data_IF_348596375388
#
_entry.id   IF_348596375388
#
_cell.length_a   1.000
_cell.length_b   1.000
_cell.length_c   1.000
_cell.angle_alpha   90.00
_cell.angle_beta   90.00
_cell.angle_gamma   90.00
#
_symmetry.space_group_name_H-M   'P 1'
#
loop_
_entity.id
_entity.type
_entity.pdbx_description
1 polymer ?
#
# COMPACT_ATOMS: atom_id res chain seq x y z
N UNK A 1 -22.83 16.96 30.29
CA UNK A 1 -23.44 16.69 29.00
C UNK A 1 -25.06 16.63 29.48
N UNK A 2 -25.89 17.08 28.55
CA UNK A 2 -27.07 16.90 28.92
C UNK A 2 -28.12 16.11 28.30
N UNK A 3 -28.73 14.66 29.09
CA UNK A 3 -29.45 13.72 28.26
C UNK A 3 -30.26 14.34 27.63
N UNK A 4 -31.34 15.13 28.15
CA UNK A 4 -32.69 15.41 27.28
C UNK A 4 -31.88 15.89 26.04
N UNK A 5 -31.07 16.88 25.45
CA UNK A 5 -30.71 16.97 24.65
C UNK A 5 -30.25 15.89 23.85
N UNK A 6 -29.69 15.06 24.04
CA UNK A 6 -29.60 13.81 23.39
C UNK A 6 -30.64 12.75 22.74
N UNK A 7 -31.86 12.97 23.75
CA UNK A 7 -32.98 12.68 23.23
C UNK A 7 -33.64 13.35 22.72
N UNK A 8 -33.68 14.43 22.54
CA UNK A 8 -34.20 15.50 21.37
C UNK A 8 -33.71 15.14 20.20
N UNK A 9 -32.41 14.93 20.19
CA UNK A 9 -31.35 14.83 18.82
C UNK A 9 -31.84 13.16 18.34
N UNK A 10 -32.03 12.40 18.58
CA UNK A 10 -32.51 10.99 18.35
C UNK A 10 -34.00 10.70 18.40
N UNK A 11 -35.02 11.48 18.69
CA UNK A 11 -36.38 11.34 18.53
C UNK A 11 -36.92 10.54 19.94
N UNK A 12 -36.37 10.47 21.05
CA UNK A 12 -36.48 9.76 22.18
C UNK A 12 -37.38 10.37 22.77
N UNK A 13 -38.20 10.23 23.00
CA UNK A 13 -39.60 10.56 24.34
C UNK A 13 -39.23 9.31 25.49
N UNK A 14 -39.16 9.60 26.70
CA UNK A 14 -38.23 8.50 27.57
C UNK A 14 -39.91 8.61 28.15
N UNK A 15 -40.49 7.51 28.42
CA UNK A 15 -42.23 7.67 28.34
C UNK A 15 -42.08 6.99 29.93
N UNK A 16 -41.28 6.20 30.57
CA UNK A 16 -41.11 4.95 31.47
C UNK A 16 -40.20 4.98 32.65
N UNK A 17 -39.32 5.55 32.35
CA UNK A 17 -37.70 5.28 33.17
C UNK A 17 -37.39 3.72 32.99
N UNK A 18 -37.66 2.79 32.45
CA UNK A 18 -37.75 1.13 32.18
C UNK A 18 -36.12 0.79 31.83
N UNK A 19 -35.64 -0.09 32.57
CA UNK A 19 -34.42 -0.63 32.21
C UNK A 19 -34.84 -1.95 31.87
N UNK A 20 -35.60 -2.00 30.61
CA UNK A 20 -35.79 -3.30 30.31
C UNK A 20 -35.54 -3.59 28.68
N UNK A 21 -35.27 -4.55 27.66
CA UNK A 21 -35.06 -4.85 26.60
C UNK A 21 -35.57 -3.92 25.71
N UNK A 22 -37.15 -3.67 25.94
CA UNK A 22 -37.94 -2.80 24.86
C UNK A 22 -37.10 -1.42 24.96
N UNK A 23 -37.04 -1.20 26.12
CA UNK A 23 -36.60 0.61 26.25
C UNK A 23 -34.96 0.75 25.53
N UNK A 24 -34.44 -0.36 25.69
CA UNK A 24 -32.74 -0.95 24.97
C UNK A 24 -33.18 -0.60 23.31
N UNK A 25 -33.96 -1.39 22.92
CA UNK A 25 -34.60 -1.41 21.37
C UNK A 25 -34.75 -0.40 20.64
N UNK A 26 -35.69 0.66 21.72
CA UNK A 26 -36.29 1.62 21.18
C UNK A 26 -35.35 3.49 21.32
N UNK A 27 -34.27 2.79 22.09
CA UNK A 27 -33.07 3.70 22.05
C UNK A 27 -31.87 3.44 20.74
N UNK A 28 -32.22 2.33 20.80
CA UNK A 28 -31.26 1.74 19.76
C UNK A 28 -31.37 2.49 18.23
N UNK A 29 -32.94 1.95 18.02
CA UNK A 29 -33.05 2.13 16.33
C UNK A 29 -33.86 3.82 16.52
N UNK A 30 -33.89 4.21 17.48
CA UNK A 30 -34.09 6.15 17.35
C UNK A 30 -32.89 6.33 17.02
N UNK A 31 -31.53 5.97 17.77
CA UNK A 31 -30.31 6.81 17.24
C UNK A 31 -29.93 6.09 15.90
N UNK A 32 -29.96 4.93 15.51
CA UNK A 32 -30.18 4.67 14.05
C UNK A 32 -30.43 5.08 13.36
N UNK A 33 -32.34 5.67 13.27
CA UNK A 33 -32.64 6.20 12.20
C UNK A 33 -32.29 7.74 12.06
N UNK A 34 -31.76 8.63 13.23
CA UNK A 34 -31.65 9.75 12.91
C UNK A 34 -30.05 10.21 13.10
N UNK A 35 -29.15 9.69 13.55
CA UNK A 35 -27.47 9.64 13.56
C UNK A 35 -27.53 8.83 12.45
N UNK A 36 -26.82 10.08 11.56
CA UNK A 36 -26.25 8.81 10.21
C UNK A 36 -24.48 8.39 10.38
N UNK A 37 -24.44 6.87 10.03
CA UNK A 37 -22.95 6.44 10.18
C UNK A 37 -22.43 7.72 8.85
N UNK A 38 -21.26 8.33 9.11
CA UNK A 38 -20.76 9.26 7.84
C UNK A 38 -19.13 9.24 8.19
N UNK A 39 -18.32 10.07 7.00
CA UNK A 39 -16.93 10.13 7.08
C UNK A 39 -16.92 11.67 6.63
N UNK A 40 -17.72 12.42 6.49
CA UNK A 40 -17.90 13.74 6.21
C UNK A 40 -16.38 14.57 6.64
N UNK A 41 -16.76 15.14 8.33
CA UNK A 41 -15.29 15.50 8.54
C UNK A 41 -14.25 14.88 8.28
N UNK A 42 -13.70 13.81 8.24
CA UNK A 42 -12.04 13.46 7.26
C UNK A 42 -11.90 14.19 5.74
N UNK A 43 -12.93 14.70 4.91
CA UNK A 43 -12.88 15.12 3.98
C UNK A 43 -13.33 16.66 3.92
N UNK A 44 -13.53 16.83 4.70
CA UNK A 44 -13.75 18.58 5.10
C UNK A 44 -12.22 18.97 5.82
N UNK A 45 -11.18 17.92 6.26
CA UNK A 45 -10.33 18.62 6.96
C UNK A 45 -10.50 18.44 8.26
N UNK A 46 -11.49 18.10 8.78
CA UNK A 46 -11.64 18.52 10.25
C UNK A 46 -11.02 17.68 11.27
N UNK A 47 -10.27 17.72 12.54
CA UNK A 47 -9.61 17.00 13.34
C UNK A 47 -11.11 16.17 13.52
N UNK A 48 -10.13 14.72 14.20
CA UNK A 48 -11.50 13.76 14.39
C UNK A 48 -11.09 13.67 15.73
N UNK A 49 -11.93 14.19 16.82
CA UNK A 49 -11.70 13.77 18.63
C UNK A 49 -12.94 12.68 18.88
N UNK A 50 -12.33 11.80 19.70
CA UNK A 50 -12.93 10.71 20.12
C UNK A 50 -13.23 11.50 21.71
N UNK A 51 -12.66 12.22 22.48
CA UNK A 51 -13.44 12.89 23.32
C UNK A 51 -14.85 13.12 23.24
N UNK A 52 -15.59 12.77 24.49
CA UNK A 52 -16.70 12.61 24.67
C UNK A 52 -17.51 13.95 24.90
N UNK A 53 -17.21 15.29 25.33
CA UNK A 53 -17.80 16.55 24.47
C UNK A 53 -17.81 16.56 23.46
N UNK A 54 -16.78 16.96 23.45
CA UNK A 54 -16.39 17.05 21.31
C UNK A 54 -17.30 16.19 20.75
N UNK A 55 -17.57 14.72 20.54
CA UNK A 55 -18.14 13.81 20.27
C UNK A 55 -19.90 14.39 20.46
N UNK A 56 -20.47 14.53 21.93
CA UNK A 56 -21.56 15.00 21.85
C UNK A 56 -21.88 16.64 21.01
N UNK A 57 -21.02 17.49 21.31
CA UNK A 57 -21.32 18.24 20.71
C UNK A 57 -21.10 18.50 18.87
N UNK A 58 -20.98 17.65 18.27
CA UNK A 58 -20.84 17.08 17.11
C UNK A 58 -21.61 16.29 16.57
N UNK A 59 -22.75 15.44 17.37
CA UNK A 59 -23.46 14.64 16.60
C UNK A 59 -25.05 15.32 17.53
N UNK A 60 -24.76 15.71 18.53
CA UNK A 60 -26.08 16.37 19.46
C UNK A 60 -26.25 17.35 18.88
N UNK A 61 -25.51 18.59 19.30
CA UNK A 61 -25.89 20.26 18.37
C UNK A 61 -25.54 20.70 17.87
N UNK A 62 -24.44 19.86 16.39
CA UNK A 62 -24.32 20.19 15.06
C UNK A 62 -25.05 19.42 14.65
N UNK A 63 -25.99 18.78 14.95
CA UNK A 63 -26.93 17.46 14.02
C UNK A 63 -26.29 17.20 13.13
N UNK A 64 -24.89 16.13 13.42
CA UNK A 64 -24.09 15.48 12.61
C UNK A 64 -24.29 14.15 12.78
N UNK A 65 -23.39 13.14 11.87
CA UNK A 65 -23.25 11.96 11.92
C UNK A 65 -21.88 11.25 12.72
N UNK A 66 -21.34 10.41 12.36
CA UNK A 66 -20.08 9.65 13.15
C UNK A 66 -19.68 8.92 12.77
N UNK A 67 -18.60 8.26 13.27
CA UNK A 67 -17.92 6.52 12.33
C UNK A 67 -18.72 5.59 14.41
N UNK A 68 -18.33 4.52 13.80
CA UNK A 68 -18.68 3.62 14.88
C UNK A 68 -18.11 4.17 16.56
N UNK A 69 -16.50 4.48 16.88
CA UNK A 69 -16.12 4.97 17.85
C UNK A 69 -16.44 6.47 18.44
N UNK A 70 -17.84 7.10 17.50
CA UNK A 70 -18.15 7.69 18.11
C UNK A 70 -19.01 7.67 18.50
N UNK A 71 -19.94 7.76 17.49
CA UNK A 71 -21.54 6.96 18.14
C UNK A 71 -21.85 5.96 18.51
N UNK A 72 -20.89 4.50 18.83
CA UNK A 72 -21.33 4.09 19.81
C UNK A 72 -20.76 4.63 21.31
N UNK A 73 -19.50 5.39 21.41
CA UNK A 73 -19.02 6.03 22.20
C UNK A 73 -20.25 6.85 23.06
N UNK A 74 -20.89 7.47 22.27
CA UNK A 74 -22.17 8.74 22.84
C UNK A 74 -23.17 7.92 23.27
N UNK A 75 -23.56 6.55 22.56
CA UNK A 75 -24.54 5.41 22.75
C UNK A 75 -24.01 4.62 24.37
N UNK A 76 -22.70 4.84 24.41
CA UNK A 76 -22.49 3.95 25.68
C UNK A 76 -23.08 4.97 27.12
N UNK A 77 -21.91 6.25 26.86
CA UNK A 77 -22.56 7.12 28.11
C UNK A 77 -24.13 7.32 27.91
N UNK A 78 -24.95 7.77 27.02
CA UNK A 78 -26.57 7.67 26.88
C UNK A 78 -27.15 6.95 27.97
N UNK A 79 -26.97 5.60 27.64
CA UNK A 79 -26.96 4.03 28.29
C UNK A 79 -26.51 3.73 29.40
N UNK A 80 -25.21 4.57 29.98
CA UNK A 80 -25.17 4.80 31.41
C UNK A 80 -26.03 5.85 31.99
N UNK A 81 -26.05 6.79 31.83
CA UNK A 81 -27.04 7.39 32.09
C UNK A 81 -28.19 7.71 32.38
N UNK A 82 -28.95 6.84 31.50
CA UNK A 82 -30.03 6.06 31.98
C UNK A 82 -30.10 5.31 33.06
N UNK A 83 -29.19 4.99 33.32
CA UNK A 83 -28.76 3.76 34.40
C UNK A 83 -28.93 1.94 34.21
N UNK A 84 -28.81 2.17 32.77
CA UNK A 84 -28.11 0.41 32.47
C UNK A 84 -27.04 0.30 33.01
N UNK A 85 -26.68 -0.72 32.82
CA UNK A 85 -24.99 -1.54 33.14
C UNK A 85 -24.70 -2.18 32.12
N UNK A 86 -23.25 -0.73 31.97
CA UNK A 86 -23.08 -0.69 30.50
C UNK A 86 -21.28 -1.14 30.06
N UNK A 87 -20.78 -1.88 29.27
CA UNK A 87 -19.40 -1.78 29.03
C UNK A 87 -18.87 -2.05 27.30
N UNK A 88 -17.86 -1.42 27.30
CA UNK A 88 -17.28 -0.60 25.65
C UNK A 88 -16.71 -2.33 25.10
N UNK A 89 -16.64 -2.86 23.95
CA UNK A 89 -16.15 -4.02 23.62
C UNK A 89 -15.84 -3.28 22.07
N UNK A 90 -14.51 -3.49 22.22
CA UNK A 90 -13.61 -3.65 20.71
C UNK A 90 -14.17 -5.03 19.82
N UNK A 91 -14.52 -4.68 18.87
CA UNK A 91 -14.66 -5.51 17.81
C UNK A 91 -13.48 -5.72 16.50
N UNK A 92 -13.39 -6.99 16.04
CA UNK A 92 -12.76 -7.31 14.67
C UNK A 92 -13.30 -7.36 13.49
N UNK A 93 -13.27 -6.41 12.29
CA UNK A 93 -14.24 -6.72 11.14
C UNK A 93 -14.00 -7.42 10.42
N UNK A 94 -15.11 -8.42 9.91
CA UNK A 94 -14.70 -9.03 8.49
C UNK A 94 -14.89 -8.03 7.39
N UNK A 95 -13.39 -8.33 6.35
CA UNK A 95 -13.59 -7.66 5.27
C UNK A 95 -14.11 -8.67 3.92
N UNK A 96 -14.90 -8.19 3.65
CA UNK A 96 -15.99 -8.90 2.66
C UNK A 96 -15.18 -9.21 1.53
N UNK A 97 -14.03 -7.97 1.10
CA UNK A 97 -13.51 -8.05 -0.32
C UNK A 97 -12.29 -8.97 -0.36
N UNK A 98 -11.44 -9.18 1.40
CA UNK A 98 -10.08 -9.90 1.39
C UNK A 98 -10.36 -10.85 2.26
N UNK A 99 -11.90 -11.31 2.39
CA UNK A 99 -12.43 -12.62 3.25
C UNK A 99 -11.60 -13.00 4.66
N UNK A 100 -11.29 -12.06 5.13
CA UNK A 100 -10.35 -11.94 6.36
C UNK A 100 -11.01 -10.93 7.48
N UNK A 101 -10.69 -11.20 8.70
CA UNK A 101 -11.17 -10.34 9.87
C UNK A 101 -9.89 -9.45 9.67
N UNK A 102 -10.00 -7.91 10.56
CA UNK A 102 -9.06 -7.10 10.22
C UNK A 102 -7.54 -7.55 11.54
N UNK A 103 -6.91 -7.10 11.18
CA UNK A 103 -5.78 -7.15 11.95
C UNK A 103 -5.76 -7.01 13.43
N UNK A 104 -6.03 -5.44 13.72
CA UNK A 104 -6.31 -4.69 14.71
C UNK A 104 -7.95 -4.96 15.14
N UNK A 105 -8.20 -4.61 16.57
CA UNK A 105 -10.16 -4.24 16.92
C UNK A 105 -10.08 -2.76 16.40
N UNK A 106 -10.95 -2.59 15.41
CA UNK A 106 -10.71 -1.29 14.45
C UNK A 106 -12.72 -0.49 14.57
N UNK A 107 -13.47 -1.47 15.70
CA UNK A 107 -14.91 -1.50 16.07
C UNK A 107 -15.18 -1.62 17.18
N UNK A 108 -15.96 -0.47 18.09
CA UNK A 108 -16.35 -0.26 19.07
C UNK A 108 -18.01 -0.80 19.04
N UNK A 109 -18.67 -1.53 20.18
CA UNK A 109 -19.55 -2.04 20.34
C UNK A 109 -19.89 -1.72 21.80
N UNK A 110 -21.48 -1.76 22.49
CA UNK A 110 -21.57 -1.31 23.41
C UNK A 110 -22.21 -2.87 24.16
N UNK A 111 -22.15 -3.32 25.08
CA UNK A 111 -22.64 -4.46 25.78
C UNK A 111 -23.50 -3.33 26.83
N UNK A 112 -24.39 -4.53 27.21
CA UNK A 112 -25.40 -3.52 28.44
C UNK A 112 -26.22 -5.18 28.39
N UNK A 113 -26.31 -5.03 30.13
CA UNK A 113 -26.32 -6.00 30.76
C UNK A 113 -28.17 -5.94 31.62
N UNK A 114 -28.89 -6.54 31.04
CA UNK A 114 -30.64 -7.00 31.87
C UNK A 114 -30.67 -8.02 32.62
N UNK A 115 -30.74 -7.70 33.68
CA UNK A 115 -31.40 -9.35 34.84
C UNK A 115 -30.35 -10.64 34.19
N UNK A 116 -29.21 -10.07 34.43
CA UNK A 116 -28.00 -10.67 34.27
C UNK A 116 -27.82 -11.72 32.81
N UNK A 117 -28.67 -10.98 32.40
CA UNK A 117 -28.16 -11.27 30.88
C UNK A 117 -27.38 -10.01 29.76
N UNK A 118 -26.76 -10.48 28.96
CA UNK A 118 -25.68 -9.42 28.16
C UNK A 118 -26.13 -9.37 26.87
N UNK A 119 -26.72 -8.24 26.56
CA UNK A 119 -26.50 -7.91 25.16
C UNK A 119 -25.90 -6.93 24.49
N UNK A 120 -25.42 -7.36 23.36
CA UNK A 120 -24.70 -6.19 22.84
C UNK A 120 -25.83 -5.65 21.70
N UNK A 121 -25.32 -4.07 21.94
CA UNK A 121 -25.91 -2.88 20.61
C UNK A 121 -25.04 -2.57 19.69
N UNK A 122 -25.18 -1.86 18.85
CA UNK A 122 -24.67 -1.03 17.65
C UNK A 122 -25.01 -0.19 16.75
N UNK A 123 -25.16 0.70 17.07
CA UNK A 123 -25.91 1.83 16.27
C UNK A 123 -25.30 1.94 15.26
N UNK A 124 -23.84 2.23 14.83
CA UNK A 124 -22.92 2.21 13.69
C UNK A 124 -21.76 1.68 13.46
N UNK A 125 -22.31 0.22 12.90
CA UNK A 125 -22.00 -0.72 12.15
C UNK A 125 -21.87 -0.30 10.52
N UNK A 126 -21.24 0.70 9.43
CA UNK A 126 -21.76 1.14 8.32
C UNK A 126 -22.14 -0.33 7.05
N UNK A 127 -22.87 -0.07 6.52
CA UNK A 127 -22.88 -1.05 5.52
C UNK A 127 -24.27 -2.13 5.76
N UNK A 128 -24.58 -3.04 5.32
CA UNK A 128 -25.87 -3.84 5.24
C UNK A 128 -26.26 -4.76 6.58
N UNK A 129 -25.72 -4.52 7.30
CA UNK A 129 -25.43 -5.69 8.68
C UNK A 129 -25.75 -4.64 9.98
N UNK A 130 -26.46 -4.08 9.80
CA UNK A 130 -26.90 -2.87 10.84
C UNK A 130 -27.64 -3.92 11.81
N UNK A 131 -27.39 -3.66 13.12
CA UNK A 131 -28.09 -4.28 14.26
C UNK A 131 -29.32 -3.65 14.68
N UNK A 132 -31.16 -4.00 14.29
CA UNK A 132 -31.87 -3.21 14.61
C UNK A 132 -32.50 -3.31 16.15
N UNK A 133 -31.88 -5.18 16.52
CA UNK A 133 -32.35 -5.27 17.94
C UNK A 133 -31.32 -5.58 18.60
N UNK A 134 -31.32 -5.60 20.21
CA UNK A 134 -29.67 -5.82 20.88
C UNK A 134 -29.73 -7.26 20.63
N UNK A 135 -28.39 -7.63 20.26
CA UNK A 135 -28.41 -9.26 20.31
C UNK A 135 -27.68 -9.89 21.72
N UNK A 136 -28.19 -11.01 22.03
CA UNK A 136 -28.20 -11.80 23.42
C UNK A 136 -27.20 -12.68 23.30
N UNK A 137 -25.91 -12.10 24.01
CA UNK A 137 -24.42 -13.04 23.88
C UNK A 137 -24.68 -13.92 24.94
N UNK A 138 -24.92 -15.09 24.20
CA UNK A 138 -25.67 -16.68 24.49
C UNK A 138 -24.89 -17.91 24.09
N UNK A 139 -24.37 -18.88 24.60
CA UNK A 139 -24.00 -19.72 23.55
C UNK A 139 -24.43 -20.30 22.86
N UNK A 140 -24.27 -20.67 21.36
CA UNK A 140 -24.74 -21.27 20.14
C UNK A 140 -25.77 -21.07 19.69
N UNK A 141 -26.33 -19.36 19.31
CA UNK A 141 -27.14 -18.02 19.70
C UNK A 141 -27.14 -18.14 18.01
N UNK A 142 -28.00 -18.86 17.25
CA UNK A 142 -27.91 -18.05 15.81
C UNK A 142 -29.35 -16.89 15.22
N UNK A 143 -28.88 -16.06 15.30
CA UNK A 143 -29.67 -15.10 15.20
C UNK A 143 -30.08 -14.50 14.00
N UNK A 144 -30.85 -15.21 12.69
CA UNK A 144 -31.34 -14.44 11.40
C UNK A 144 -32.31 -13.55 11.88
N UNK A 145 -31.37 -11.87 11.31
CA UNK A 145 -32.28 -11.08 10.90
C UNK A 145 -32.99 -10.40 9.46
N UNK A 146 -34.24 -10.98 9.06
CA UNK A 146 -34.50 -10.62 7.71
C UNK A 146 -34.81 -9.81 7.45
N UNK A 147 -33.52 -8.85 6.67
CA UNK A 147 -33.63 -7.49 5.85
C UNK A 147 -34.39 -7.72 4.90
N UNK A 148 -35.78 -6.85 4.37
CA UNK A 148 -36.35 -7.03 2.98
C UNK A 148 -35.36 -6.49 2.34
N UNK A 149 -34.12 -6.98 1.71
CA UNK A 149 -34.04 -6.46 0.54
C UNK A 149 -34.27 -5.85 -0.45
N UNK A 150 -34.51 -4.54 -0.80
CA UNK A 150 -34.96 -3.39 -1.86
C UNK A 150 -33.66 -3.99 -2.71
N UNK A 151 -34.20 -4.69 -4.48
CA UNK A 151 -33.16 -4.85 -5.24
C UNK A 151 -32.58 -3.54 -5.44
N UNK A 152 -31.18 -3.31 -5.02
CA UNK A 152 -30.64 -1.89 -5.94
C UNK A 152 -30.13 -2.92 -7.44
N UNK A 153 -30.81 -2.05 -8.82
CA UNK A 153 -30.79 -2.42 -9.69
C UNK A 153 -29.61 -3.06 -10.28
N UNK A 154 -29.60 -4.41 -11.04
CA UNK A 154 -28.28 -4.67 -11.21
C UNK A 154 -28.20 -3.77 -12.64
N UNK A 155 -27.07 -2.86 -12.37
CA UNK A 155 -26.50 -1.88 -13.92
C UNK A 155 -24.66 -2.03 -13.39
N UNK A 156 -23.92 -3.24 -13.86
CA UNK A 156 -23.22 -3.40 -14.99
C UNK A 156 -22.74 -4.62 -15.18
N UNK A 157 -23.22 -5.38 -15.84
CA UNK A 157 -22.31 -6.38 -16.76
C UNK A 157 -21.03 -5.18 -17.54
N UNK A 158 -20.19 -5.52 -16.42
CA UNK A 158 -18.57 -5.00 -17.12
C UNK A 158 -18.09 -6.42 -17.52
N UNK A 159 -17.91 -6.72 -18.72
CA UNK A 159 -17.03 -7.56 -19.08
C UNK A 159 -15.79 -7.93 -18.16
N UNK A 160 -15.75 -8.92 -18.10
CA UNK A 160 -14.44 -9.26 -17.14
C UNK A 160 -13.08 -9.17 -17.96
N UNK A 161 -12.96 -7.79 -17.72
CA UNK A 161 -11.46 -7.79 -18.64
C UNK A 161 -10.09 -8.58 -18.17
N UNK A 162 -9.97 -9.46 -18.45
CA UNK A 162 -9.29 -11.06 -18.38
C UNK A 162 -7.60 -10.53 -18.03
N UNK A 163 -6.96 -10.31 -17.14
CA UNK A 163 -5.42 -10.20 -17.02
C UNK A 163 -4.72 -11.18 -18.18
N UNK A 164 -4.31 -10.89 -19.76
CA UNK A 164 -4.08 -11.32 -20.37
C UNK A 164 -2.53 -11.79 -20.18
N UNK A 165 -1.60 -12.88 -19.79
CA UNK A 165 -0.13 -12.92 -20.35
C UNK A 165 0.68 -12.33 -21.32
N UNK A 166 -0.21 -12.34 -22.56
CA UNK A 166 -0.04 -12.35 -23.88
C UNK A 166 0.71 -10.49 -23.74
N UNK A 167 -0.57 -9.94 -23.51
CA UNK A 167 -0.36 -8.33 -23.68
C UNK A 167 0.71 -8.15 -22.14
N UNK A 168 1.03 -8.96 -21.26
CA UNK A 168 2.38 -8.34 -20.09
C UNK A 168 3.93 -8.48 -21.35
N UNK A 169 3.35 -9.55 -21.99
CA UNK A 169 4.47 -10.01 -23.04
C UNK A 169 4.95 -9.46 -23.77
N UNK A 170 3.66 -8.58 -24.43
CA UNK A 170 4.10 -7.51 -25.18
C UNK A 170 4.65 -5.92 -24.66
N UNK A 171 4.01 -5.93 -23.61
CA UNK A 171 4.63 -4.71 -23.01
C UNK A 171 6.11 -4.54 -22.80
N UNK A 172 6.86 -5.85 -22.21
CA UNK A 172 7.54 -5.87 -22.01
C UNK A 172 8.51 -6.32 -23.12
N UNK A 173 7.94 -6.42 -24.75
CA UNK A 173 8.45 -6.88 -25.80
C UNK A 173 9.27 -8.34 -25.38
N UNK A 174 9.10 -9.19 -25.09
CA UNK A 174 8.97 -10.83 -24.83
C UNK A 174 8.67 -11.49 -26.14
N UNK A 175 9.63 -12.19 -26.86
CA UNK A 175 9.04 -12.58 -28.00
C UNK A 175 9.75 -13.69 -28.17
N UNK A 176 10.78 -14.44 -27.46
CA UNK A 176 11.16 -15.98 -27.25
C UNK A 176 10.36 -16.72 -26.66
N UNK A 177 10.89 -17.79 -27.16
CA UNK A 177 10.11 -18.90 -26.55
C UNK A 177 9.80 -19.46 -25.14
N UNK A 178 8.98 -19.54 -24.50
CA UNK A 178 8.20 -19.53 -23.35
C UNK A 178 8.02 -20.85 -22.56
N UNK A 179 8.77 -21.80 -23.42
CA UNK A 179 8.67 -23.47 -23.25
C UNK A 179 9.41 -24.53 -22.14
N UNK A 180 10.18 -23.33 -21.96
CA UNK A 180 11.13 -23.48 -20.40
C UNK A 180 11.17 -22.85 -19.49
N UNK A 181 10.91 -23.48 -18.21
CA UNK A 181 11.49 -23.19 -17.06
C UNK A 181 12.57 -22.93 -16.73
N UNK A 182 13.63 -22.66 -17.13
CA UNK A 182 14.69 -22.27 -16.90
C UNK A 182 15.42 -21.03 -16.70
N UNK A 183 16.70 -20.81 -16.03
CA UNK A 183 17.19 -19.60 -15.16
C UNK A 183 17.45 -18.29 -16.27
N UNK A 184 17.24 -18.99 -17.98
CA UNK A 184 17.42 -18.31 -19.02
C UNK A 184 16.25 -17.66 -18.88
N UNK A 185 15.26 -18.38 -19.22
CA UNK A 185 13.96 -17.67 -19.01
C UNK A 185 13.81 -16.92 -18.67
N UNK A 186 13.69 -16.90 -16.89
CA UNK A 186 13.59 -16.09 -15.89
C UNK A 186 14.55 -14.98 -16.06
N UNK A 187 15.69 -15.15 -16.60
CA UNK A 187 16.91 -13.55 -16.76
C UNK A 187 15.97 -13.24 -17.49
N UNK A 188 15.94 -13.43 -18.91
CA UNK A 188 15.10 -12.63 -20.25
C UNK A 188 14.11 -11.79 -19.37
N UNK A 189 13.30 -12.74 -19.07
CA UNK A 189 11.62 -11.89 -18.65
C UNK A 189 12.10 -11.09 -17.54
N UNK A 190 12.94 -10.94 -16.49
CA UNK A 190 13.46 -9.70 -15.98
C UNK A 190 14.08 -8.62 -16.66
N UNK A 191 14.94 -8.89 -17.41
CA UNK A 191 15.38 -7.70 -18.22
C UNK A 191 14.70 -7.15 -19.11
N UNK A 192 13.85 -7.90 -20.21
CA UNK A 192 12.71 -7.26 -20.34
C UNK A 192 11.80 -6.27 -19.38
N UNK A 193 11.40 -7.05 -19.01
CA UNK A 193 10.73 -5.90 -17.14
C UNK A 193 11.16 -4.49 -17.30
N UNK A 194 12.65 -4.70 -16.75
CA UNK A 194 13.52 -3.70 -16.26
C UNK A 194 13.57 -2.60 -16.97
N UNK A 195 14.13 -3.21 -18.65
CA UNK A 195 14.18 -2.18 -19.58
C UNK A 195 13.06 -1.70 -20.40
N UNK A 196 11.74 -2.14 -20.03
CA UNK A 196 10.57 -1.66 -20.66
C UNK A 196 9.33 -0.99 -19.78
N UNK A 197 9.52 -1.43 -18.42
CA UNK A 197 8.52 -0.81 -17.21
C UNK A 197 9.39 0.06 -16.19
N UNK A 198 9.04 1.21 -16.20
CA UNK A 198 9.95 2.20 -14.94
C UNK A 198 9.86 1.96 -13.82
N UNK A 199 10.42 1.88 -13.01
CA UNK A 199 10.57 1.95 -11.36
C UNK A 199 9.94 3.74 -11.12
N UNK A 200 8.52 3.77 -10.92
CA UNK A 200 8.25 5.08 -10.77
C UNK A 200 7.54 5.34 -9.13
N UNK A 201 7.21 6.72 -9.20
CA UNK A 201 5.82 6.90 -8.20
C UNK A 201 5.19 8.46 -8.27
N UNK A 202 5.28 8.57 -10.07
CA UNK A 202 4.39 9.80 -10.28
C UNK A 202 3.64 10.37 -10.02
N UNK A 203 2.38 8.94 -9.91
CA UNK A 203 0.80 9.57 -9.61
C UNK A 203 0.70 9.88 -8.54
N UNK A 204 1.90 9.68 -7.14
CA UNK A 204 1.51 10.38 -6.24
C UNK A 204 1.94 11.97 -6.25
N UNK A 205 2.46 12.54 -7.02
CA UNK A 205 2.65 13.59 -7.47
C UNK A 205 1.89 14.37 -8.91
N UNK A 206 0.85 13.57 -9.30
CA UNK A 206 -0.24 13.58 -10.14
C UNK A 206 -1.29 14.02 -9.02
N UNK A 207 -1.28 13.63 -7.66
CA UNK A 207 -2.52 13.65 -7.16
C UNK A 207 -3.27 12.09 -7.24
N UNK A 208 -2.93 11.10 -7.77
CA UNK A 208 -3.71 9.85 -8.25
C UNK A 208 -2.73 9.07 -7.08
N UNK A 209 -3.50 8.06 -6.27
CA UNK A 209 -3.32 6.78 -5.40
C UNK A 209 -2.08 5.45 -6.29
N UNK A 210 -1.09 5.43 -5.42
CA UNK A 210 -0.72 3.93 -5.98
C UNK A 210 -1.21 2.60 -5.49
N UNK A 211 -2.09 2.29 -6.67
CA UNK A 211 -3.01 0.91 -6.37
C UNK A 211 -2.24 -0.22 -6.17
N UNK A 212 -2.79 -0.70 -5.25
CA UNK A 212 -2.14 -2.23 -4.78
C UNK A 212 -2.61 -3.85 -5.37
N UNK A 213 -4.66 -3.68 -6.18
CA UNK A 213 -4.87 -4.80 -6.60
C UNK A 213 -4.46 -4.88 -8.24
N UNK A 214 -3.92 -6.11 -8.19
CA UNK A 214 -3.35 -6.91 -9.42
C UNK A 214 -4.03 -6.51 -10.32
N UNK A 215 -4.80 -6.32 -11.01
CA UNK A 215 -5.67 -5.80 -11.66
C UNK A 215 -5.77 -4.44 -12.41
N UNK A 216 -5.58 -3.48 -11.10
CA UNK A 216 -5.23 -1.62 -11.39
C UNK A 216 -4.20 -1.56 -11.91
N UNK A 217 -3.04 -2.69 -10.89
CA UNK A 217 -1.63 -2.47 -11.78
C UNK A 217 -1.42 -2.99 -12.66
N UNK A 218 -1.96 -4.13 -13.54
CA UNK A 218 -1.93 -4.63 -14.76
C UNK A 218 -2.69 -3.45 -16.11
N UNK A 219 -3.74 -2.94 -15.29
CA UNK A 219 -4.42 -1.80 -16.28
C UNK A 219 -3.01 -0.42 -15.99
N UNK A 220 -2.56 0.08 -15.49
CA UNK A 220 -1.66 0.83 -15.28
C UNK A 220 -0.53 0.60 -16.09
N UNK A 221 0.14 -0.65 -15.80
CA UNK A 221 1.14 -0.74 -16.31
C UNK A 221 1.52 -1.59 -17.62
N UNK A 222 0.13 -2.20 -17.83
CA UNK A 222 0.44 -2.69 -19.26
C UNK A 222 -0.25 -2.29 -20.29
N UNK A 223 -1.72 -1.69 -19.97
CA UNK A 223 -2.65 -1.26 -20.87
C UNK A 223 -2.44 -0.05 -20.62
N UNK A 224 -2.06 1.01 -19.92
CA UNK A 224 -1.44 2.23 -19.61
C UNK A 224 -0.17 2.56 -20.41
N UNK A 225 1.18 1.85 -20.10
CA UNK A 225 1.88 1.56 -20.45
C UNK A 225 2.80 2.65 -19.75
N UNK A 226 2.47 2.37 -18.12
CA UNK A 226 2.73 3.23 -17.07
C UNK A 226 4.01 2.09 -16.11
N UNK A 227 5.03 2.94 -15.45
CA UNK A 227 5.59 1.89 -14.14
C UNK A 227 4.73 2.11 -12.62
N UNK A 228 5.95 1.96 -11.93
CA UNK A 228 5.43 1.78 -10.63
C UNK A 228 6.63 1.71 -9.98
N UNK A 229 6.02 1.52 -8.54
CA UNK A 229 6.89 1.54 -7.58
C UNK A 229 7.06 0.24 -7.31
N UNK A 230 7.77 -0.83 -5.99
CA UNK A 230 8.12 -2.05 -5.77
C UNK A 230 7.05 -3.10 -5.81
N UNK A 231 6.14 -2.47 -4.67
CA UNK A 231 4.84 -3.13 -4.65
C UNK A 231 3.86 -3.25 -5.68
N UNK A 232 4.03 -2.88 -7.25
CA UNK A 232 3.61 -2.67 -8.30
C UNK A 232 4.15 -3.53 -9.09
N UNK A 233 5.45 -3.66 -9.61
CA UNK A 233 6.09 -4.24 -10.47
C UNK A 233 6.39 -5.25 -9.95
N UNK A 234 6.84 -5.79 -8.86
CA UNK A 234 7.12 -7.07 -8.34
C UNK A 234 5.82 -7.74 -7.98
N UNK A 235 4.58 -7.14 -7.77
CA UNK A 235 3.54 -8.14 -7.95
C UNK A 235 2.88 -8.40 -9.05
N UNK A 236 2.80 -7.66 -10.43
CA UNK A 236 2.98 -8.10 -11.65
C UNK A 236 4.28 -9.23 -11.95
N UNK A 237 5.44 -9.08 -11.56
CA UNK A 237 6.21 -10.06 -12.31
C UNK A 237 6.01 -11.01 -11.40
N UNK A 238 5.37 -11.60 -10.01
CA UNK A 238 4.76 -12.44 -9.07
C UNK A 238 4.29 -13.24 -9.92
N UNK A 239 3.23 -12.29 -10.38
CA UNK A 239 1.74 -12.93 -11.29
C UNK A 239 2.22 -13.66 -12.29
N UNK A 240 3.02 -12.63 -13.35
CA UNK A 240 3.62 -13.28 -15.28
C UNK A 240 4.35 -14.78 -14.63
N UNK A 241 5.46 -14.65 -13.88
CA UNK A 241 6.04 -15.80 -13.69
C UNK A 241 5.26 -16.55 -12.79
N UNK A 242 4.55 -16.63 -11.84
CA UNK A 242 3.60 -18.17 -11.62
C UNK A 242 2.63 -18.17 -12.64
N UNK A 243 2.22 -17.52 -13.71
CA UNK A 243 1.49 -17.88 -14.59
C UNK A 243 2.09 -18.86 -15.16
N UNK A 244 3.33 -18.10 -15.67
CA UNK A 244 4.05 -19.15 -16.28
C UNK A 244 4.36 -20.62 -15.98
N UNK A 245 4.31 -20.81 -14.71
CA UNK A 245 4.54 -22.30 -14.08
C UNK A 245 5.56 -22.28 -13.03
N UNK A 246 6.41 -21.11 -12.83
CA UNK A 246 7.45 -20.62 -11.96
C UNK A 246 6.83 -21.38 -10.49
N UNK A 247 7.75 -21.79 -9.81
CA UNK A 247 7.64 -21.85 -8.25
C UNK A 247 8.23 -20.62 -7.66
N UNK A 248 7.18 -19.76 -7.35
CA UNK A 248 7.26 -17.86 -6.75
C UNK A 248 6.79 -18.03 -5.58
N UNK A 249 7.84 -17.17 -4.83
CA UNK A 249 7.12 -16.76 -3.54
C UNK A 249 7.55 -14.91 -2.94
N UNK A 250 6.25 -14.71 -2.91
CA UNK A 250 6.53 -13.28 -2.33
C UNK A 250 7.53 -12.83 -0.99
N UNK A 251 8.34 -11.93 -0.68
CA UNK A 251 9.16 -12.01 0.19
C UNK A 251 8.95 -10.59 0.54
N UNK A 252 9.47 -10.28 1.95
CA UNK A 252 9.01 -8.51 2.43
C UNK A 252 10.80 -8.52 3.00
N UNK A 253 10.88 -7.39 2.48
CA UNK A 253 12.11 -6.41 3.01
C UNK A 253 12.48 -5.30 3.51
N UNK A 254 13.12 -4.57 4.32
CA UNK A 254 13.93 -3.71 4.67
C UNK A 254 15.03 -2.94 4.46
N UNK A 255 14.43 -1.29 3.80
CA UNK A 255 15.68 -0.70 2.68
C UNK A 255 16.59 -0.38 3.98
N UNK A 256 17.94 -0.46 3.15
CA UNK A 256 18.77 0.82 4.40
C UNK A 256 18.88 2.31 3.51
N UNK A 257 19.05 2.77 5.12
CA UNK A 257 19.15 3.97 5.28
C UNK A 257 20.40 4.56 5.29
N UNK A 258 21.15 4.80 4.40
CA UNK A 258 22.85 5.18 5.04
C UNK A 258 23.14 6.58 5.71
N UNK A 259 22.23 7.56 5.58
CA UNK A 259 22.60 8.54 7.19
C UNK A 259 22.18 8.28 8.21
N UNK A 260 20.96 7.42 8.19
CA UNK A 260 20.28 6.85 9.27
C UNK A 260 21.99 5.63 10.26
N UNK A 261 22.54 4.68 8.93
CA UNK A 261 23.00 3.57 8.98
C UNK A 261 22.49 2.37 9.97
N UNK A 262 21.08 1.84 9.15
CA UNK A 262 20.27 1.63 9.50
C UNK A 262 19.19 1.00 8.66
N UNK A 263 18.69 -0.20 8.80
CA UNK A 263 17.42 -0.60 7.67
C UNK A 263 16.15 0.27 8.26
N UNK A 264 15.18 0.30 7.23
CA UNK A 264 13.84 0.66 8.04
C UNK A 264 13.50 -0.07 8.80
N UNK A 265 12.29 0.38 9.46
CA UNK A 265 11.55 -0.05 10.89
C UNK A 265 10.53 -1.17 9.83
N UNK A 266 10.29 -0.35 9.20
CA UNK A 266 8.72 -0.72 8.46
C UNK A 266 9.68 -1.70 7.26
N UNK A 267 8.55 -3.08 6.87
CA UNK A 267 8.89 -3.57 5.57
C UNK A 267 8.04 -3.00 4.19
N UNK A 268 9.20 -2.14 3.65
CA UNK A 268 8.75 -1.31 2.96
C UNK A 268 9.73 -1.96 1.31
N UNK A 269 9.83 -3.35 1.08
CA UNK A 269 10.06 -3.85 -0.07
C UNK A 269 9.64 -4.67 -0.32
N UNK A 270 9.28 -4.97 -1.59
CA UNK A 270 8.51 -6.28 -2.47
C UNK A 270 9.73 -6.74 -3.28
N UNK A 271 9.82 -8.11 -2.86
CA UNK A 271 10.63 -8.63 -3.58
C UNK A 271 10.50 -10.11 -4.71
N UNK A 272 10.92 -10.99 -5.13
CA UNK A 272 10.33 -12.63 -5.41
C UNK A 272 11.36 -13.69 -5.36
N UNK A 273 11.27 -14.53 -4.89
CA UNK A 273 11.81 -15.74 -4.57
C UNK A 273 11.75 -16.77 -5.98
N UNK A 274 12.46 -17.24 -6.67
CA UNK A 274 12.23 -18.23 -7.54
C UNK A 274 12.90 -19.31 -7.54
N UNK A 275 12.07 -20.87 -7.45
CA UNK A 275 12.48 -22.02 -7.41
C UNK A 275 12.97 -22.97 -8.47
N UNK A 276 13.80 -23.16 -8.87
CA UNK A 276 14.35 -23.49 -10.05
C UNK A 276 15.21 -24.98 -10.20
N UNK A 277 14.96 -26.25 -9.91
CA UNK A 277 15.78 -27.33 -10.08
C UNK A 277 16.57 -27.35 -8.45
N UNK A 278 15.76 -27.24 -7.78
CA UNK A 278 16.29 -27.33 -6.52
C UNK A 278 17.24 -25.75 -5.63
N UNK A 279 17.16 -25.27 -6.72
CA UNK A 279 18.10 -23.83 -6.95
C UNK A 279 17.03 -22.78 -6.38
N UNK A 280 17.42 -22.41 -5.13
CA UNK A 280 16.92 -20.36 -4.60
C UNK A 280 17.27 -19.28 -5.70
N UNK A 281 16.58 -18.59 -6.18
CA UNK A 281 17.02 -17.55 -6.72
C UNK A 281 16.15 -16.09 -6.38
N UNK A 282 16.53 -15.06 -5.56
CA UNK A 282 16.01 -13.66 -5.68
C UNK A 282 15.66 -12.80 -7.42
N UNK A 283 14.31 -12.09 -7.32
CA UNK A 283 14.27 -11.31 -8.43
C UNK A 283 13.05 -9.93 -7.73
N UNK A 284 14.14 -9.30 -8.85
CA UNK A 284 13.71 -7.75 -8.07
C UNK A 284 13.62 -7.17 -9.25
N UNK A 285 12.60 -6.27 -10.06
CA UNK A 285 12.47 -5.65 -10.95
C UNK A 285 12.07 -4.14 -10.33
N UNK A 286 12.16 -3.88 -9.50
CA UNK A 286 11.13 -2.68 -8.34
C UNK A 286 11.94 -1.83 -7.38
N UNK A 287 13.34 -1.95 -7.07
CA UNK A 287 14.68 -1.21 -6.46
C UNK A 287 15.32 0.19 -7.89
N UNK A 288 15.10 -0.50 -8.79
CA UNK A 288 15.55 0.81 -10.03
C UNK A 288 16.54 1.40 -9.58
N UNK A 289 17.30 2.29 -10.72
CA UNK A 289 18.33 3.66 -10.43
C UNK A 289 19.28 2.38 -10.93
N UNK A 290 21.13 2.94 -10.55
CA UNK A 290 21.77 1.84 -10.23
C UNK A 290 21.98 0.36 -9.08
N UNK A 291 20.82 0.17 -8.21
CA UNK A 291 20.99 -0.48 -7.47
C UNK A 291 20.02 -1.57 -7.95
N UNK A 292 19.56 -1.77 -9.35
CA UNK A 292 18.67 -2.79 -10.18
C UNK A 292 20.02 -4.01 -10.48
N UNK A 293 19.14 -5.14 -10.35
CA UNK A 293 19.78 -6.61 -10.77
C UNK A 293 19.50 -6.45 -12.22
N UNK A 294 20.26 -7.27 -12.56
CA UNK A 294 19.84 -7.89 -14.48
C UNK A 294 19.80 -8.84 -14.81
N UNK A 295 20.18 -9.52 -13.72
CA UNK A 295 20.09 -11.49 -13.61
C UNK A 295 19.55 -11.66 -11.95
N UNK A 296 18.84 -12.68 -11.98
CA UNK A 296 18.27 -13.44 -11.08
C UNK A 296 19.51 -13.76 -10.24
N UNK A 297 19.93 -13.19 -8.61
CA UNK A 297 21.34 -13.78 -7.79
C UNK A 297 20.35 -14.12 -6.87
N UNK A 298 21.16 -15.65 -7.32
CA UNK A 298 21.45 -17.13 -6.24
C UNK A 298 21.34 -16.84 -5.03
N UNK A 299 20.23 -17.40 -4.50
CA UNK A 299 20.45 -17.75 -2.58
C UNK A 299 21.37 -18.27 -2.44
N UNK A 300 23.21 -17.63 -2.28
CA UNK A 300 23.90 -18.51 -1.93
C UNK A 300 24.87 -17.28 -0.69
N UNK A 301 24.76 -17.42 0.14
CA UNK A 301 25.80 -16.83 0.96
C UNK A 301 27.24 -16.16 0.89
N UNK A 302 27.33 -15.18 0.97
CA UNK A 302 29.10 -15.00 0.52
C UNK A 302 29.57 -15.09 -0.56
N UNK A 303 28.89 -15.51 -1.81
CA UNK A 303 28.82 -15.42 -3.31
C UNK A 303 28.96 -14.50 -4.01
N UNK A 304 30.08 -13.50 -4.48
CA UNK A 304 29.62 -12.39 -5.56
C UNK A 304 29.28 -13.11 -6.55
N UNK A 305 28.77 -12.04 -7.27
CA UNK A 305 27.46 -12.44 -8.32
C UNK A 305 27.61 -11.38 -9.28
N UNK A 306 28.88 -10.92 -9.87
CA UNK A 306 29.04 -9.93 -11.12
C UNK A 306 28.32 -9.87 -12.33
N UNK A 307 27.69 -8.21 -11.84
CA UNK A 307 26.87 -8.02 -13.21
C UNK A 307 27.00 -7.34 -14.02
N UNK A 308 26.58 -6.56 -14.97
CA UNK A 308 26.53 -5.38 -15.75
C UNK A 308 26.95 -4.03 -14.86
N UNK A 309 25.68 -4.38 -14.11
CA UNK A 309 25.60 -2.84 -13.04
C UNK A 309 26.45 -2.78 -12.29
N UNK A 310 26.97 -3.84 -11.43
CA UNK A 310 28.06 -4.19 -10.25
C UNK A 310 28.24 -5.37 -9.60
N UNK A 311 28.82 -5.46 -8.82
CA UNK A 311 28.89 -7.22 -8.50
C UNK A 311 27.91 -7.12 -6.78
N UNK A 312 26.86 -7.78 -6.88
CA UNK A 312 26.09 -8.12 -6.04
C UNK A 312 26.64 -9.25 -4.68
N UNK A 313 26.47 -9.15 -4.07
CA UNK A 313 26.61 -10.17 -2.71
C UNK A 313 25.38 -10.46 -1.53
N UNK A 314 24.76 -11.84 -1.91
CA UNK A 314 23.62 -12.32 -0.54
C UNK A 314 24.70 -12.67 0.60
N UNK A 315 24.42 -12.30 1.79
CA UNK A 315 24.94 -12.67 3.10
C UNK A 315 24.13 -12.92 4.42
N UNK A 316 23.67 -14.14 4.59
CA UNK A 316 22.85 -14.91 5.70
C UNK A 316 23.69 -14.86 6.63
N UNK A 317 22.54 -13.99 8.10
CA UNK A 317 22.98 -13.77 8.83
C UNK A 317 21.97 -14.02 10.22
N UNK A 318 21.79 -15.04 10.91
CA UNK A 318 20.99 -15.21 12.26
C UNK A 318 18.93 -15.23 11.30
N UNK A 319 19.45 -15.65 10.02
CA UNK A 319 17.83 -16.35 9.37
C UNK A 319 17.71 -15.01 8.60
N UNK A 320 18.05 -13.91 8.70
CA UNK A 320 18.47 -12.63 7.94
C UNK A 320 19.04 -12.56 6.95
N UNK A 321 18.57 -12.47 5.52
CA UNK A 321 19.43 -12.09 4.63
C UNK A 321 19.80 -10.59 3.83
N UNK A 322 20.93 -10.40 3.64
CA UNK A 322 21.12 -9.09 3.30
C UNK A 322 22.18 -8.72 2.00
N UNK A 323 21.39 -8.00 1.18
CA UNK A 323 21.94 -7.96 -0.05
C UNK A 323 22.20 -6.69 -0.46
N UNK A 324 23.72 -6.73 -1.14
CA UNK A 324 24.39 -5.40 -0.85
C UNK A 324 25.23 -5.48 -2.30
N UNK A 325 25.78 -4.46 -2.35
CA UNK A 325 26.60 -3.99 -4.12
C UNK A 325 28.00 -3.35 -3.33
N UNK A 326 28.44 -3.84 -4.80
CA UNK A 326 29.99 -3.19 -4.60
C UNK A 326 30.04 -2.41 -5.93
N UNK A 327 29.90 -1.14 -6.36
CA UNK A 327 29.89 -0.19 -7.03
C UNK A 327 31.07 0.27 -7.73
N UNK A 328 31.06 0.37 -8.82
CA UNK A 328 32.40 1.02 -9.59
C UNK A 328 32.52 2.56 -9.44
N UNK A 329 33.81 3.00 -9.77
CA UNK A 329 33.90 4.42 -9.58
C UNK A 329 33.07 5.36 -10.49
N UNK A 330 33.09 6.37 -9.99
CA UNK A 330 32.14 7.56 -10.97
C UNK A 330 32.63 8.60 -11.34
N UNK A 331 32.78 9.03 -12.54
CA UNK A 331 33.14 10.07 -13.19
C UNK A 331 31.76 10.97 -13.77
N UNK A 332 31.88 12.21 -13.22
CA UNK A 332 30.83 12.98 -13.17
C UNK A 332 31.47 14.19 -14.01
N UNK A 333 31.38 14.02 -15.31
CA UNK A 333 31.62 15.57 -16.53
C UNK A 333 31.14 16.64 -16.06
N UNK A 334 30.08 16.47 -15.48
CA UNK A 334 29.53 18.21 -15.09
C UNK A 334 29.91 18.23 -13.83
N UNK A 335 30.54 19.19 -13.20
CA UNK A 335 31.03 19.82 -11.78
C UNK A 335 30.28 20.55 -10.75
N UNK A 336 28.87 21.05 -11.62
CA UNK A 336 27.52 21.18 -10.96
C UNK A 336 26.94 20.09 -9.81
N UNK A 337 27.30 19.32 -10.47
CA UNK A 337 26.69 18.16 -9.84
C UNK A 337 27.21 17.17 -8.91
N UNK A 338 28.95 16.93 -9.21
CA UNK A 338 29.83 16.55 -8.06
C UNK A 338 29.24 16.41 -6.60
N UNK A 339 28.71 17.58 -5.99
CA UNK A 339 28.11 17.15 -4.72
C UNK A 339 26.62 17.43 -4.50
N UNK A 340 25.98 16.71 -5.94
CA UNK A 340 24.70 16.10 -5.71
C UNK A 340 24.14 15.14 -4.94
N UNK A 341 23.13 15.57 -4.06
CA UNK A 341 22.17 14.84 -2.84
C UNK A 341 21.83 13.37 -3.56
N UNK A 342 21.48 13.01 -5.19
CA UNK A 342 21.71 12.34 -5.76
C UNK A 342 22.72 10.90 -5.75
N UNK A 343 23.90 11.49 -5.62
CA UNK A 343 25.37 10.60 -5.68
C UNK A 343 25.55 10.00 -4.20
N UNK A 344 25.51 8.92 -4.36
CA UNK A 344 26.16 7.71 -3.59
C UNK A 344 27.66 7.62 -3.92
N UNK A 345 28.54 8.24 -2.36
CA UNK A 345 29.85 7.98 -2.26
C UNK A 345 30.64 6.86 -1.91
N UNK A 346 29.79 6.08 -1.28
CA UNK A 346 30.26 4.56 -1.13
C UNK A 346 30.52 3.74 -2.16
N UNK A 347 32.05 3.17 -2.63
CA UNK A 347 31.63 1.87 -3.13
C UNK A 347 30.81 0.63 -2.81
N UNK A 348 30.80 0.44 -1.48
CA UNK A 348 29.97 -0.71 -1.00
C UNK A 348 29.15 -0.38 -0.47
N UNK A 349 28.07 -0.55 -1.07
CA UNK A 349 26.20 -0.28 -0.60
C UNK A 349 25.09 -1.67 -0.12
N UNK A 350 25.20 -1.06 1.29
CA UNK A 350 24.34 -1.77 1.80
C UNK A 350 22.79 -1.79 1.23
N UNK A 351 22.08 -2.41 0.48
CA UNK A 351 21.05 -2.39 -0.53
C UNK A 351 19.27 -2.56 0.55
N UNK A 352 19.12 -3.41 0.70
CA UNK A 352 18.43 -3.85 1.60
C UNK A 352 18.34 -5.26 2.65
N UNK A 353 17.86 -5.63 3.53
CA UNK A 353 17.68 -6.93 4.10
C UNK A 353 16.33 -7.48 4.23
N UNK A 354 16.19 -9.17 4.19
CA UNK A 354 14.71 -9.46 4.07
C UNK A 354 15.23 -10.74 4.51
N UNK A 355 13.81 -11.67 4.88
CA UNK A 355 13.64 -13.09 5.66
C UNK A 355 13.42 -14.12 4.46
N UNK A 356 12.91 -15.20 4.74
CA UNK A 356 12.45 -15.91 3.59
C UNK A 356 11.16 -16.47 4.02
N UNK A 357 10.74 -15.54 5.00
CA UNK A 357 9.34 -15.85 5.51
C UNK A 357 8.02 -15.25 3.78
N UNK A 358 7.19 -16.58 3.88
CA UNK A 358 6.45 -16.66 2.58
C UNK A 358 5.45 -15.01 3.03
N UNK A 359 5.55 -14.22 1.62
CA UNK A 359 4.10 -13.13 2.54
C UNK A 359 2.91 -13.18 1.20
N UNK A 360 2.06 -12.13 1.44
CA UNK A 360 0.81 -12.11 0.71
C UNK A 360 1.18 -10.39 0.17
N UNK A 361 0.09 -10.05 -0.74
CA UNK A 361 0.05 -8.69 -1.17
C UNK A 361 -0.37 -8.01 0.33
N UNK A 362 -1.56 -8.30 0.61
CA UNK A 362 -2.03 -7.74 1.87
C UNK A 362 -0.78 -7.63 2.82
N UNK A 363 -0.04 -7.82 3.42
CA UNK A 363 0.49 -7.63 4.00
C UNK A 363 1.54 -6.59 3.67
N UNK A 364 1.37 -6.14 2.79
CA UNK A 364 1.81 -4.55 2.79
C UNK A 364 0.87 -3.28 2.79
N UNK A 365 -0.05 -3.65 2.71
CA UNK A 365 -1.61 -2.48 2.73
C UNK A 365 -1.32 -2.10 3.18
N UNK A 366 -1.09 -1.86 4.65
CA UNK A 366 -0.61 -0.91 5.42
C UNK A 366 0.47 -0.05 4.81
N UNK A 367 1.33 -0.51 4.81
CA UNK A 367 2.70 0.03 4.50
C UNK A 367 2.78 0.66 3.09
N UNK A 368 1.46 0.43 1.61
CA UNK A 368 1.04 1.33 0.94
C UNK A 368 0.57 2.08 0.55
N UNK A 369 -0.48 2.30 2.33
CA UNK A 369 -0.94 3.56 2.54
C UNK A 369 0.19 4.62 3.31
N UNK A 370 1.24 4.08 3.88
CA UNK A 370 1.79 4.49 4.70
C UNK A 370 3.16 5.34 3.95
N UNK A 371 3.60 4.83 3.15
CA UNK A 371 4.72 5.19 1.57
C UNK A 371 4.18 6.36 0.70
N UNK A 372 2.77 5.87 0.66
CA UNK A 372 2.07 7.45 -0.37
C UNK A 372 1.70 8.33 0.57
N UNK A 373 1.71 8.69 1.76
CA UNK A 373 0.96 9.66 2.54
C UNK A 373 1.80 10.38 3.53
N UNK A 374 3.11 9.21 4.07
CA UNK A 374 3.63 9.85 5.17
C UNK A 374 4.29 11.13 4.69
N UNK A 375 4.86 12.11 5.13
CA UNK A 375 5.91 12.86 4.86
C UNK A 375 6.99 12.55 5.39
N UNK A 376 6.97 11.43 6.38
CA UNK A 376 8.53 10.63 6.47
C UNK A 376 9.11 10.19 5.00
N UNK A 377 8.18 9.28 4.04
CA UNK A 377 8.59 8.42 2.98
C UNK A 377 9.28 9.45 2.24
N UNK A 378 9.87 8.77 1.02
CA UNK A 378 11.23 9.38 0.34
C UNK A 378 9.81 9.03 -0.90
N UNK A 379 8.92 8.79 -0.99
CA UNK A 379 7.60 8.57 -2.21
C UNK A 379 7.24 10.26 -2.16
N UNK A 380 7.09 10.58 -1.00
CA UNK A 380 6.16 11.74 -1.10
C UNK A 380 7.25 13.00 -1.52
N UNK A 381 8.66 13.09 -0.77
CA UNK A 381 9.02 13.79 -0.76
C UNK A 381 10.32 13.89 -1.91
N UNK A 382 10.48 13.67 -3.47
CA UNK A 382 10.60 12.96 -4.43
C UNK A 382 9.98 12.15 -5.25
N UNK A 383 10.11 13.12 -6.71
CA UNK A 383 8.78 12.44 -7.66
C UNK A 383 10.21 11.68 -8.38
N UNK A 384 10.24 10.31 -8.85
CA UNK A 384 11.13 9.75 -9.67
C UNK A 384 10.91 9.29 -10.98
N UNK A 385 11.33 8.58 -11.66
CA UNK A 385 11.27 7.54 -12.93
C UNK A 385 12.23 6.98 -13.01
N UNK A 386 12.61 5.79 -12.97
CA UNK A 386 13.90 4.96 -13.26
C UNK A 386 13.69 3.90 -14.64
N UNK A 387 14.78 3.86 -15.57
CA UNK A 387 14.37 2.78 -16.63
C UNK A 387 16.06 2.20 -17.26
N UNK A 388 15.81 1.16 -16.75
CA UNK A 388 17.07 0.29 -17.21
C UNK A 388 17.59 0.63 -19.00
N UNK A 389 18.65 0.49 -19.47
CA UNK A 389 19.26 0.64 -20.91
C UNK A 389 19.83 -0.42 -21.00
N UNK A 390 20.29 -0.89 -22.35
CA UNK A 390 21.42 -2.27 -22.72
C UNK A 390 22.92 -1.93 -22.28
N UNK A 391 22.91 -0.73 -21.82
CA UNK A 391 24.17 0.08 -20.98
C UNK A 391 23.91 0.57 -20.22
N UNK A 392 23.23 0.32 -19.45
CA UNK A 392 23.06 1.94 -18.44
C UNK A 392 21.84 1.57 -17.21
N UNK A 393 21.29 2.87 -17.14
CA UNK A 393 20.30 3.76 -16.13
C UNK A 393 20.02 4.98 -16.44
N UNK A 394 18.56 5.36 -17.06
CA UNK A 394 17.83 6.61 -16.69
C UNK A 394 17.53 6.92 -15.73
N UNK A 395 17.42 8.59 -14.89
CA UNK A 395 16.47 8.52 -13.66
C UNK A 395 16.60 9.85 -13.76
N UNK A 396 15.23 10.38 -13.77
CA UNK A 396 14.25 11.37 -13.44
C UNK A 396 14.22 11.75 -12.03
N UNK A 397 14.84 12.59 -11.36
CA UNK A 397 14.42 13.01 -9.96
C UNK A 397 14.21 14.49 -9.78
N UNK A 398 12.71 14.93 -9.56
CA UNK A 398 12.48 16.07 -9.82
C UNK A 398 12.71 16.78 -11.12
N UNK A 399 13.87 17.52 -11.24
CA UNK A 399 13.60 18.17 -12.63
C UNK A 399 14.99 17.69 -12.82
N UNK A 400 15.99 17.11 -12.33
CA UNK A 400 16.90 16.64 -12.70
C UNK A 400 17.22 14.71 -13.49
N UNK A 401 17.01 15.12 -14.88
CA UNK A 401 17.76 13.95 -15.24
C UNK A 401 19.03 13.68 -15.60
N UNK A 402 19.25 11.92 -15.45
CA UNK A 402 20.31 11.52 -15.03
C UNK A 402 20.73 10.35 -15.98
N UNK A 403 21.66 10.07 -16.61
CA UNK A 403 22.24 8.99 -17.55
C UNK A 403 23.46 8.31 -16.91
N UNK A 404 23.29 7.01 -16.35
CA UNK A 404 24.56 6.34 -15.80
C UNK A 404 24.78 5.07 -17.03
N UNK A 405 25.91 5.22 -17.74
CA UNK A 405 26.18 4.51 -18.38
C UNK A 405 27.31 3.44 -17.42
N UNK A 406 26.94 2.28 -17.55
CA UNK A 406 28.13 0.98 -17.04
C UNK A 406 29.32 0.83 -17.82
N UNK A 407 30.50 0.49 -16.65
CA UNK A 407 31.23 0.70 -17.94
C UNK A 407 32.32 1.12 -18.19
N UNK A 408 31.98 2.48 -18.59
CA UNK A 408 32.40 3.55 -19.93
C UNK A 408 33.59 3.29 -19.97
N UNK A 409 34.83 2.90 -18.96
CA UNK A 409 35.99 3.23 -19.31
C UNK A 409 36.49 2.62 -17.76
N UNK A 410 37.68 1.58 -18.18
CA UNK A 410 38.53 1.18 -16.81
C UNK A 410 37.89 1.01 -15.86
N UNK A 411 36.79 0.54 -15.74
CA UNK A 411 35.47 0.03 -14.18
C UNK A 411 35.57 1.32 -13.87
N UNK A 412 34.83 2.20 -14.37
CA UNK A 412 34.75 3.65 -13.86
C UNK A 412 33.02 4.13 -14.68
N UNK A 413 31.93 3.77 -14.21
CA UNK A 413 30.88 4.85 -14.60
C UNK A 413 30.71 5.96 -14.86
N UNK A 414 30.21 6.17 -16.07
CA UNK A 414 30.13 7.49 -16.49
C UNK A 414 28.43 8.36 -15.81
N UNK A 415 28.67 8.97 -14.93
CA UNK A 415 27.49 9.55 -14.73
C UNK A 415 26.79 10.80 -15.15
N UNK A 416 26.12 11.34 -16.09
CA UNK A 416 25.69 12.88 -16.65
C UNK A 416 24.31 12.92 -15.99
N UNK A 417 24.39 14.31 -15.98
CA UNK A 417 23.01 15.37 -15.48
C UNK A 417 22.70 16.26 -16.12
N UNK A 418 21.65 16.16 -16.41
CA UNK A 418 21.16 17.59 -17.23
C UNK A 418 19.54 18.11 -16.34
N UNK A 419 19.83 19.73 -15.94
CA UNK A 419 18.58 20.45 -15.18
C UNK A 419 17.30 20.60 -16.29
N UNK A 420 16.05 20.32 -15.98
CA UNK A 420 15.04 20.21 -16.77
C UNK A 420 14.42 21.54 -16.57
N UNK A 421 13.63 21.63 -17.75
CA UNK A 421 12.64 23.57 -17.31
C UNK A 421 11.86 22.25 -17.29
N UNK A 422 10.32 22.54 -16.49
CA UNK A 422 9.19 22.28 -16.30
C UNK A 422 8.38 21.78 -17.73
N UNK A 423 8.40 22.64 -19.04
CA UNK A 423 7.89 22.33 -20.33
C UNK A 423 9.10 21.07 -20.64
N UNK A 424 9.94 20.55 -20.11
CA UNK A 424 10.74 20.04 -20.87
C UNK A 424 10.15 18.15 -20.37
N UNK A 425 9.69 18.06 -18.96
CA UNK A 425 9.41 17.36 -18.46
C UNK A 425 8.57 15.99 -19.16
N UNK A 426 7.53 16.46 -19.52
CA UNK A 426 6.43 15.74 -20.15
C UNK A 426 6.97 14.93 -21.42
N UNK A 427 7.72 15.86 -22.60
CA UNK A 427 8.33 15.22 -23.27
C UNK A 427 9.25 14.49 -23.13
N UNK A 428 10.48 14.50 -22.03
CA UNK A 428 11.21 13.52 -21.34
C UNK A 428 10.84 12.69 -21.33
N UNK A 429 9.92 12.52 -20.08
CA UNK A 429 9.29 11.04 -19.58
C UNK A 429 8.20 10.25 -21.00
N UNK A 430 8.00 10.80 -21.91
CA UNK A 430 7.41 9.90 -23.14
C UNK A 430 8.48 9.51 -24.08
N UNK A 431 9.68 10.67 -24.81
CA UNK A 431 10.67 10.00 -25.12
C UNK A 431 11.48 8.88 -24.33
N UNK A 432 12.28 9.31 -23.24
CA UNK A 432 12.97 8.41 -22.85
C UNK A 432 12.65 7.35 -21.82
N UNK A 433 11.00 7.22 -21.02
CA UNK A 433 10.92 6.40 -20.21
C UNK A 433 9.43 5.40 -20.22
N UNK A 434 8.98 6.55 -22.08
CA UNK A 434 7.58 6.22 -22.26
C UNK A 434 6.28 6.07 -21.72
N UNK A 435 6.81 7.08 -20.69
CA UNK A 435 5.44 7.22 -19.52
C UNK A 435 4.81 8.91 -20.82
N UNK A 436 3.07 8.35 -20.35
CA UNK A 436 2.51 9.29 -20.55
C UNK A 436 0.72 10.00 -19.15
N UNK A 437 1.20 10.94 -18.99
CA UNK A 437 0.51 11.36 -18.22
C UNK A 437 -0.86 11.71 -17.91
N UNK A 438 -2.22 11.35 -17.82
CA UNK A 438 -3.06 11.58 -17.81
C UNK A 438 -3.68 13.02 -16.84
N UNK A 439 -3.18 13.28 -15.69
CA UNK A 439 -2.53 14.63 -15.14
C UNK A 439 -1.85 14.96 -15.17
N UNK A 440 -1.43 16.66 -14.97
CA UNK A 440 -0.50 17.52 -14.51
C UNK A 440 0.46 16.77 -13.46
N UNK A 441 1.70 16.70 -13.57
CA UNK A 441 2.91 16.23 -12.60
C UNK A 441 3.58 17.62 -11.97
N UNK A 442 3.46 17.29 -10.69
CA UNK A 442 4.10 18.41 -9.69
C UNK A 442 5.78 17.89 -9.69
N UNK A 443 6.72 18.44 -10.63
CA UNK A 443 7.70 17.63 -9.95
C UNK A 443 8.52 18.17 -8.82
N UNK A 444 8.68 16.94 -7.75
CA UNK A 444 9.34 18.04 -6.26
C UNK A 444 10.75 16.99 -5.93
N UNK A 445 11.82 17.35 -5.56
CA UNK A 445 12.88 17.58 -4.87
C UNK A 445 13.28 17.73 -3.30
N UNK A 446 12.96 17.05 -2.91
CA UNK A 446 12.68 17.47 -1.11
C UNK A 446 13.92 16.54 -0.67
N UNK A 447 14.02 16.74 0.64
CA UNK A 447 15.26 16.09 1.65
C UNK A 447 15.71 14.88 2.07
N UNK A 448 14.27 14.27 1.64
CA UNK A 448 14.86 12.44 1.64
C UNK A 448 15.32 11.67 1.30
N UNK A 449 16.43 11.21 1.71
CA UNK A 449 17.46 10.87 1.18
C UNK A 449 17.41 9.24 0.26
N UNK A 450 17.56 9.86 -1.11
CA UNK A 450 17.73 8.88 -2.60
C UNK A 450 18.40 9.16 -3.50
N UNK A 451 19.16 8.01 -3.82
CA UNK A 451 20.54 7.85 -4.79
C UNK A 451 20.08 7.52 -6.28
N UNK A 452 21.08 7.66 -6.87
CA UNK A 452 21.11 7.06 -7.96
C UNK A 452 22.17 5.89 -8.93
#
# INVERSE_FOLDING_TARGET
>A
MDIAAYFERIGYENSANKLDLDTLTEVLQHQMRTVPFENLSMHCGEAMNLDLETTFDHIVRKKRGGWCLQVNHLLYWALTEMGFETTMLGGYVYIVPVNKYSKEMIHLLVQVTISDRNYIVDAAFGGSCQMWEPLELASGTDTRHIHSTVPLREKQKDLKRTMDIEAYFERIGYQNSRNKLDLQTLTEILQHQIRAVPFENLNIHCGDPMELSLEAIFDQIVRKKRGGWCLQVNHLLYWALTKMGFETTMLGGYVFNAPANKYSTGMIHLLVQVTISDRNYIVDAGFGRSYQMWEPLELASGKDQPQVSAIFRLTEENGTWYLDQIRREQYIPNQEFVNSDLLEKSEYRKIYSFTLEPRTIEDFESMNIYLQTSPASVFTSKSFCSLQTPEGVHCLVGSTLTYRRFSYKDNIDLVEFKSLKEEEIEDVLKTIFGVSLEKKLVPKHGDRFFTI
#
